data_IF_005405871881
#
_entry.id   IF_005405871881
#
_cell.length_a   1.000
_cell.length_b   1.000
_cell.length_c   1.000
_cell.angle_alpha   90.00
_cell.angle_beta   90.00
_cell.angle_gamma   90.00
#
_symmetry.space_group_name_H-M   'P 1'
#
loop_
_entity.id
_entity.type
_entity.pdbx_description
1 polymer ?
#
# COMPACT_ATOMS: atom_id res chain seq x y z
N UNK A 1 25.53 -9.83 -5.47
CA UNK A 1 24.54 -10.08 -4.95
C UNK A 1 23.61 -8.48 -5.89
N UNK A 2 22.12 -9.51 -6.60
CA UNK A 2 21.27 -8.18 -6.70
C UNK A 2 20.34 -7.45 -5.61
N UNK A 3 20.20 -6.52 -5.43
CA UNK A 3 19.44 -5.72 -4.23
C UNK A 3 18.48 -5.48 -5.22
N UNK A 4 17.11 -5.81 -4.57
CA UNK A 4 15.66 -5.54 -4.90
C UNK A 4 15.37 -4.63 -3.64
N UNK A 5 14.05 -3.56 -3.88
CA UNK A 5 13.44 -2.56 -3.24
C UNK A 5 12.20 -2.94 -2.65
N UNK A 6 12.51 -2.85 -1.19
CA UNK A 6 10.82 -3.28 -0.08
C UNK A 6 10.76 -2.19 0.13
N UNK A 7 9.42 -1.81 0.07
CA UNK A 7 8.31 -0.70 0.21
C UNK A 7 7.60 -1.21 1.47
N UNK A 8 7.58 -0.33 2.33
CA UNK A 8 6.45 -0.48 3.84
C UNK A 8 4.92 0.19 3.51
N UNK A 9 4.39 -0.09 3.93
CA UNK A 9 2.92 0.78 3.64
C UNK A 9 1.67 0.00 4.81
N UNK A 10 0.87 1.03 5.15
CA UNK A 10 -0.26 0.39 6.04
C UNK A 10 -1.31 0.38 4.76
N UNK A 11 -1.55 -0.94 4.83
CA UNK A 11 -2.94 -1.46 4.50
C UNK A 11 -4.21 -1.37 5.28
N UNK A 12 -4.88 0.16 5.21
CA UNK A 12 -6.05 0.23 5.68
C UNK A 12 -7.27 -0.01 4.92
N UNK A 13 -7.91 -1.04 5.26
CA UNK A 13 -9.40 -0.99 4.53
C UNK A 13 -10.36 -0.90 5.47
N UNK A 14 -11.56 -0.07 5.21
CA UNK A 14 -12.55 -0.52 6.26
C UNK A 14 -13.82 -0.24 5.59
N UNK A 15 -15.21 -0.91 5.72
CA UNK A 15 -16.21 -0.74 5.32
C UNK A 15 -17.35 -0.20 5.66
N UNK A 16 -18.14 0.80 4.97
CA UNK A 16 -19.60 1.20 4.97
C UNK A 16 -19.03 2.16 5.73
N UNK A 17 -20.51 2.99 6.50
CA UNK A 17 -20.38 4.25 6.85
C UNK A 17 -19.71 4.03 8.28
N UNK A 18 -19.48 2.54 9.11
CA UNK A 18 -19.39 2.55 10.67
C UNK A 18 -17.96 1.56 10.80
N UNK A 19 -17.34 2.12 9.33
CA UNK A 19 -16.31 1.80 9.09
C UNK A 19 -15.89 0.48 9.79
N UNK A 20 -16.26 -0.75 9.34
CA UNK A 20 -15.85 -2.05 9.84
C UNK A 20 -14.79 -2.36 9.75
N UNK A 21 -14.02 -3.49 10.23
CA UNK A 21 -12.62 -4.10 10.15
C UNK A 21 -12.93 -4.83 8.80
N UNK A 22 -11.08 -4.81 8.08
CA UNK A 22 -11.22 -5.00 6.94
C UNK A 22 -11.15 -7.11 7.31
N UNK A 23 -10.97 -7.55 8.64
CA UNK A 23 -11.05 -8.70 9.08
C UNK A 23 -12.16 -9.28 8.47
N UNK A 24 -13.34 -8.34 8.76
CA UNK A 24 -14.89 -9.15 9.21
C UNK A 24 -15.48 -9.27 7.51
N UNK A 25 -14.34 -8.79 6.73
CA UNK A 25 -14.98 -9.50 4.99
C UNK A 25 -13.92 -9.37 4.85
N UNK A 26 -12.53 -10.38 5.37
CA UNK A 26 -11.92 -11.17 4.51
C UNK A 26 -12.20 -12.42 3.69
N UNK A 27 -13.30 -13.35 4.15
CA UNK A 27 -13.81 -13.96 3.36
C UNK A 27 -14.53 -14.01 2.44
N UNK A 28 -15.13 -13.23 2.11
CA UNK A 28 -16.84 -12.63 1.77
C UNK A 28 -16.22 -11.55 0.15
N UNK A 29 -15.10 -10.60 0.69
CA UNK A 29 -14.83 -9.38 -0.23
C UNK A 29 -13.31 -8.98 -0.36
N UNK A 30 -12.24 -9.30 0.67
CA UNK A 30 -11.07 -9.29 0.32
C UNK A 30 -10.67 -10.17 -0.10
N UNK A 31 -10.47 -11.40 -0.09
CA UNK A 31 -9.57 -12.54 -0.58
C UNK A 31 -10.22 -12.94 -2.21
N UNK A 32 -11.83 -13.14 -2.38
CA UNK A 32 -12.30 -13.30 -3.55
C UNK A 32 -12.09 -12.30 -4.55
N UNK A 33 -11.94 -10.99 -4.30
CA UNK A 33 -11.32 -9.87 -4.65
C UNK A 33 -10.07 -9.87 -5.32
N UNK A 34 -9.02 -10.18 -4.67
CA UNK A 34 -7.76 -10.65 -5.05
C UNK A 34 -7.64 -11.93 -5.87
N UNK A 35 -8.08 -12.80 -5.08
CA UNK A 35 -8.21 -14.16 -6.25
C UNK A 35 -9.06 -14.05 -7.88
N UNK A 36 -10.19 -13.36 -7.45
CA UNK A 36 -11.34 -13.91 -8.78
C UNK A 36 -11.14 -12.90 -9.97
N UNK A 37 -9.30 -12.62 -10.33
CA UNK A 37 -8.93 -12.45 -11.80
C UNK A 37 -9.05 -10.85 -12.29
N UNK A 38 -9.98 -10.07 -11.11
CA UNK A 38 -10.22 -8.56 -11.43
C UNK A 38 -8.72 -7.82 -12.55
N UNK A 39 -9.02 -7.18 -13.13
CA UNK A 39 -8.14 -6.56 -14.15
C UNK A 39 -8.63 -4.85 -13.67
N UNK A 40 -7.48 -3.95 -13.67
CA UNK A 40 -7.56 -2.51 -13.65
C UNK A 40 -6.80 -2.03 -14.66
N UNK A 41 -7.83 -0.91 -15.56
CA UNK A 41 -7.48 -0.72 -16.69
C UNK A 41 -8.54 -1.18 -17.64
N UNK A 42 -8.29 -0.67 -18.91
CA UNK A 42 -9.47 -0.76 -20.23
C UNK A 42 -9.08 -1.99 -20.68
N UNK A 43 -10.12 -2.63 -21.73
CA UNK A 43 -9.49 -4.19 -22.14
C UNK A 43 -8.89 -3.56 -22.89
N UNK A 44 -8.58 -3.15 -24.31
CA UNK A 44 -7.62 -3.04 -25.01
C UNK A 44 -6.36 -2.42 -24.96
N UNK A 45 -6.21 -1.57 -23.46
CA UNK A 45 -5.13 -0.50 -23.59
C UNK A 45 -4.85 -0.89 -22.49
N UNK A 46 -2.76 -0.45 -22.72
CA UNK A 46 -2.03 -0.59 -21.83
C UNK A 46 -1.72 0.69 -20.74
N UNK A 47 -1.36 0.74 -19.82
CA UNK A 47 -0.88 -0.31 -18.81
C UNK A 47 -2.36 -1.09 -18.01
N UNK A 48 -2.31 -1.95 -18.12
CA UNK A 48 -3.64 -2.81 -17.48
C UNK A 48 -2.26 -3.63 -16.07
N UNK A 49 -3.26 -3.61 -15.02
CA UNK A 49 -2.84 -4.06 -13.33
C UNK A 49 -3.73 -5.28 -13.22
N UNK A 50 -2.86 -6.41 -12.24
CA UNK A 50 -3.62 -7.54 -11.99
C UNK A 50 -2.98 -8.10 -10.82
N UNK A 51 -3.70 -8.75 -9.96
CA UNK A 51 -3.00 -9.76 -9.23
C UNK A 51 -3.01 -11.25 -9.64
N UNK A 52 -1.54 -11.96 -9.38
CA UNK A 52 -1.44 -13.86 -9.29
C UNK A 52 -0.78 -14.38 -8.57
N UNK A 53 -1.21 -15.47 -8.42
CA UNK A 53 -0.32 -16.00 -7.41
C UNK A 53 -0.76 -15.98 -6.14
N UNK A 54 -1.60 -15.08 -5.84
CA UNK A 54 -2.53 -14.89 -4.71
C UNK A 54 -3.07 -16.25 -3.74
N UNK A 55 -2.15 -15.95 -2.46
CA UNK A 55 -2.15 -17.22 -1.18
C UNK A 55 -2.51 -16.84 0.14
N UNK A 56 -3.36 -17.31 0.84
CA UNK A 56 -2.52 -17.21 2.12
C UNK A 56 -1.86 -17.74 2.62
N UNK A 57 -0.79 -17.26 3.40
CA UNK A 57 0.29 -18.28 3.84
C UNK A 57 0.14 -18.29 5.65
N UNK A 58 0.38 -19.36 6.44
CA UNK A 58 1.12 -19.26 7.86
C UNK A 58 2.85 -19.00 7.70
N UNK A 59 3.20 -18.17 8.05
CA UNK A 59 5.14 -17.48 8.32
C UNK A 59 5.56 -17.10 9.54
N UNK A 60 6.07 -17.37 10.52
CA UNK A 60 6.57 -17.44 11.47
C UNK A 60 5.23 -17.21 12.38
N UNK A 61 4.17 -17.93 12.49
CA UNK A 61 3.38 -18.22 13.27
C UNK A 61 2.32 -16.77 13.33
N UNK A 62 2.28 -16.58 11.83
CA UNK A 62 0.91 -15.04 11.57
C UNK A 62 0.79 -15.93 9.93
N UNK A 63 -0.12 -15.32 10.46
CA UNK A 63 -1.16 -15.18 8.66
C UNK A 63 -0.90 -14.12 7.47
N UNK A 64 -0.57 -14.43 6.44
CA UNK A 64 -0.15 -13.53 5.85
C UNK A 64 -1.11 -13.54 4.50
N UNK A 65 -1.45 -12.53 3.25
CA UNK A 65 -1.89 -12.65 2.13
C UNK A 65 -0.65 -12.45 1.09
N UNK A 66 -0.16 -13.28 0.59
CA UNK A 66 0.80 -13.11 -0.44
C UNK A 66 0.55 -13.24 -1.57
N UNK A 67 1.64 -12.71 -2.97
CA UNK A 67 0.95 -12.67 -3.95
C UNK A 67 2.04 -12.03 -4.95
N UNK A 68 1.86 -11.79 -6.57
CA UNK A 68 1.92 -10.86 -7.48
C UNK A 68 1.57 -9.70 -7.61
N UNK A 69 1.81 -8.45 -7.92
CA UNK A 69 1.52 -6.99 -8.57
C UNK A 69 1.46 -6.86 -9.90
N UNK A 70 1.19 -7.43 -10.72
CA UNK A 70 1.39 -7.43 -12.48
C UNK A 70 1.34 -5.52 -13.24
N UNK A 71 1.90 -5.22 -13.68
CA UNK A 71 1.96 -4.61 -15.21
C UNK A 71 1.74 -4.69 -15.87
N UNK A 72 0.85 -5.12 -16.65
CA UNK A 72 0.88 -5.52 -18.38
C UNK A 72 0.72 -4.31 -19.02
N UNK A 73 1.86 -4.65 -19.77
CA UNK A 73 2.02 -3.12 -20.60
C UNK A 73 3.51 -3.46 -21.81
N UNK A 74 3.59 -1.96 -22.33
CA UNK A 74 4.36 -2.50 -23.18
C UNK A 74 5.31 -1.55 -23.34
N UNK A 75 6.85 -2.11 -23.61
CA UNK A 75 7.84 -1.01 -23.74
C UNK A 75 8.62 -0.38 -25.01
N UNK A 76 8.27 1.13 -25.47
CA UNK A 76 8.29 1.37 -26.61
C UNK A 76 9.93 2.01 -27.10
N UNK A 77 10.49 1.49 -27.86
CA UNK A 77 11.63 0.85 -28.34
C UNK A 77 12.29 2.28 -29.68
N UNK A 78 12.25 3.55 -29.10
CA UNK A 78 12.70 4.21 -30.28
C UNK A 78 13.54 4.25 -31.57
N UNK A 79 15.07 4.07 -30.80
CA UNK A 79 16.05 4.05 -31.61
C UNK A 79 16.51 2.68 -31.14
N UNK A 80 17.81 1.98 -31.92
CA UNK A 80 18.46 0.85 -32.13
C UNK A 80 19.94 1.23 -32.68
N UNK A 81 20.84 0.53 -32.54
CA UNK A 81 22.37 0.78 -32.85
C UNK A 81 22.15 -0.54 -34.06
N UNK A 82 22.77 -0.04 -35.14
CA UNK A 82 22.93 -0.90 -36.33
C UNK A 82 24.11 -0.65 -36.73
N UNK A 83 25.23 -1.18 -36.96
CA UNK A 83 26.90 -1.05 -37.48
C UNK A 83 27.37 0.46 -36.95
N UNK A 84 26.97 0.47 -35.58
CA UNK A 84 28.12 1.84 -35.33
C UNK A 84 26.66 2.57 -35.29
N UNK A 85 26.01 2.91 -35.57
CA UNK A 85 25.16 4.33 -36.44
C UNK A 85 23.65 4.17 -35.17
N UNK A 86 23.02 5.14 -34.54
CA UNK A 86 21.35 4.98 -34.04
C UNK A 86 20.65 5.05 -35.56
N UNK A 87 19.57 4.59 -35.69
CA UNK A 87 18.91 3.78 -36.16
C UNK A 87 17.51 4.30 -35.71
N UNK A 88 16.08 4.77 -36.14
CA UNK A 88 15.24 4.69 -35.91
C UNK A 88 14.61 3.56 -36.61
N UNK A 89 13.80 2.60 -35.49
CA UNK A 89 13.81 1.45 -35.11
C UNK A 89 12.33 1.61 -33.82
N UNK A 90 11.50 2.07 -34.78
CA UNK A 90 10.58 1.68 -33.38
C UNK A 90 9.68 0.60 -33.52
N UNK A 91 9.35 -0.08 -32.08
CA UNK A 91 9.09 -1.34 -31.92
C UNK A 91 8.54 -1.09 -30.41
N UNK A 92 7.48 -2.18 -30.28
CA UNK A 92 6.51 -2.03 -28.99
C UNK A 92 6.85 -3.55 -28.61
N UNK A 93 7.47 -3.82 -27.70
CA UNK A 93 8.05 -4.75 -26.54
C UNK A 93 6.74 -5.43 -25.83
N UNK A 94 6.19 -6.08 -25.87
CA UNK A 94 4.92 -6.62 -24.37
C UNK A 94 5.95 -6.52 -23.10
N UNK A 95 5.69 -6.54 -22.27
CA UNK A 95 6.24 -6.79 -20.49
C UNK A 95 5.39 -6.74 -19.64
N UNK A 96 5.56 -7.41 -18.70
CA UNK A 96 4.96 -7.64 -17.52
C UNK A 96 5.54 -7.11 -16.15
N UNK A 97 6.15 -6.25 -16.07
CA UNK A 97 6.33 -5.66 -14.43
C UNK A 97 6.15 -5.99 -13.32
N UNK A 98 6.64 -7.01 -12.28
CA UNK A 98 5.72 -7.29 -11.16
C UNK A 98 6.66 -7.00 -10.01
N UNK A 99 5.77 -7.02 -8.96
CA UNK A 99 6.08 -6.40 -7.49
C UNK A 99 5.50 -8.17 -6.34
N UNK A 100 6.63 -8.19 -5.81
CA UNK A 100 5.74 -9.41 -4.85
C UNK A 100 5.07 -8.43 -3.46
N UNK A 101 4.32 -9.08 -3.33
CA UNK A 101 3.40 -8.04 -2.07
C UNK A 101 2.89 -9.26 -0.60
N UNK A 102 3.41 -9.02 0.16
CA UNK A 102 3.04 -9.75 1.64
C UNK A 102 1.88 -8.78 2.81
N UNK A 103 0.85 -9.19 2.36
CA UNK A 103 -0.04 -8.22 3.85
C UNK A 103 0.09 -9.20 5.12
N UNK A 104 0.44 -8.68 6.35
CA UNK A 104 0.11 -9.58 7.49
C UNK A 104 -1.35 -9.11 7.57
N UNK A 105 -2.14 -10.11 8.60
CA UNK A 105 -3.53 -10.20 8.29
C UNK A 105 -3.51 -9.75 9.89
N UNK A 106 -2.55 -9.68 11.07
CA UNK A 106 -2.49 -9.39 12.25
C UNK A 106 -2.78 -7.90 12.65
N UNK A 107 -2.20 -7.13 11.82
CA UNK A 107 -1.73 -5.33 11.72
C UNK A 107 -1.82 -4.84 10.83
N UNK A 108 -2.31 -5.39 9.65
CA UNK A 108 -2.71 -4.59 8.41
C UNK A 108 -1.19 -3.85 8.32
N UNK A 109 0.06 -4.34 8.00
CA UNK A 109 1.15 -3.63 7.67
C UNK A 109 1.33 -4.81 6.13
N UNK A 110 1.78 -3.74 5.32
CA UNK A 110 2.20 -4.74 3.81
C UNK A 110 3.35 -4.34 3.50
N UNK A 111 4.41 -5.43 2.72
CA UNK A 111 5.66 -4.99 2.03
C UNK A 111 4.85 -4.92 0.57
N UNK A 112 5.87 -4.28 -0.06
CA UNK A 112 5.77 -4.42 -1.49
C UNK A 112 7.32 -4.88 -2.09
N UNK A 113 8.02 -5.53 -2.44
CA UNK A 113 8.98 -5.71 -3.35
C UNK A 113 9.17 -5.79 -4.48
N UNK A 114 9.46 -4.68 -5.30
CA UNK A 114 9.69 -4.58 -7.10
C UNK A 114 10.99 -5.75 -6.84
N UNK A 115 9.96 -6.46 -8.12
CA UNK A 115 10.90 -7.64 -8.77
C UNK A 115 12.25 -6.92 -9.69
N UNK A 116 12.14 -5.91 -10.43
CA UNK A 116 12.97 -5.07 -11.46
C UNK A 116 12.24 -3.74 -11.50
N UNK A 117 13.36 -3.04 -12.57
CA UNK A 117 12.95 -1.71 -13.23
C UNK A 117 11.27 -1.74 -13.29
N UNK A 118 10.83 -0.76 -13.39
CA UNK A 118 9.33 -0.31 -13.76
C UNK A 118 8.27 -1.03 -13.09
N UNK A 119 8.69 -1.86 -11.82
CA UNK A 119 7.46 -2.52 -11.23
C UNK A 119 6.49 -1.74 -10.44
N UNK A 120 5.21 -2.19 -10.26
CA UNK A 120 4.54 -1.17 -9.93
C UNK A 120 4.79 -1.24 -8.43
N UNK A 121 4.65 0.40 -7.75
CA UNK A 121 4.61 0.94 -6.68
C UNK A 121 3.01 1.07 -5.76
N UNK A 122 3.50 1.13 -4.30
CA UNK A 122 2.01 1.28 -3.51
C UNK A 122 1.17 1.82 -4.02
N UNK A 123 1.55 3.37 -4.46
CA UNK A 123 0.02 3.65 -5.18
C UNK A 123 -0.76 3.38 -5.76
N UNK A 124 0.42 2.30 -7.02
CA UNK A 124 -0.64 2.11 -7.82
C UNK A 124 -1.27 1.01 -7.12
N UNK A 125 -0.65 0.23 -6.60
CA UNK A 125 -1.50 -0.87 -5.93
C UNK A 125 -2.35 -0.57 -5.41
N UNK A 126 -2.64 0.91 -4.35
CA UNK A 126 -3.60 1.20 -3.75
C UNK A 126 -4.66 1.09 -4.75
N UNK A 127 -4.43 2.01 -5.63
CA UNK A 127 -5.82 2.07 -6.91
C UNK A 127 -6.28 0.98 -7.03
N UNK A 128 -5.35 -0.29 -7.13
CA UNK A 128 -5.70 -1.07 -8.60
C UNK A 128 -6.70 -2.08 -7.03
N UNK A 129 -6.73 -2.08 -6.12
CA UNK A 129 -7.11 -2.68 -4.99
C UNK A 129 -8.95 -1.98 -4.50
N UNK A 130 -8.59 -0.23 -4.48
CA UNK A 130 -9.65 0.39 -4.97
C UNK A 130 -10.56 -0.32 -6.17
N UNK A 131 -10.43 -0.61 -7.10
CA UNK A 131 -11.14 -0.99 -8.22
C UNK A 131 -11.28 -2.63 -7.97
N UNK A 132 -10.48 -3.27 -8.43
CA UNK A 132 -10.99 -4.88 -8.04
C UNK A 132 -11.82 -4.77 -6.89
N UNK A 133 -12.18 -4.17 -5.28
CA UNK A 133 -13.03 -4.47 -4.67
C UNK A 133 -14.53 -3.73 -4.73
N UNK A 134 -14.08 -2.21 -5.52
CA UNK A 134 -15.51 -2.15 -6.54
C UNK A 134 -15.86 -2.99 -7.54
N UNK A 135 -15.26 -3.69 -8.10
CA UNK A 135 -15.87 -4.31 -9.03
C UNK A 135 -16.37 -5.98 -8.49
N UNK A 136 -15.67 -6.21 -7.39
CA UNK A 136 -16.29 -7.41 -6.45
C UNK A 136 -17.65 -7.07 -5.80
N UNK A 137 -17.34 -6.67 -5.54
CA UNK A 137 -18.94 -5.62 -4.61
C UNK A 137 -19.23 -5.70 -4.95
N UNK A 138 -19.71 -4.45 -6.69
CA UNK A 138 -21.08 -4.84 -7.58
C UNK A 138 -21.29 -5.90 -8.09
N UNK A 139 -20.35 -6.36 -8.33
CA UNK A 139 -20.57 -7.92 -9.20
C UNK A 139 -21.55 -8.66 -8.43
N UNK A 140 -21.21 -9.13 -6.92
CA UNK A 140 -21.98 -10.00 -5.77
C UNK A 140 -23.22 -8.99 -5.13
N UNK A 141 -23.23 -7.79 -5.34
CA UNK A 141 -24.55 -6.63 -5.24
C UNK A 141 -25.69 -6.56 -6.14
N UNK A 142 -25.27 -7.63 -7.38
CA UNK A 142 -26.27 -7.53 -8.58
C UNK A 142 -27.36 -8.56 -7.68
N UNK A 143 -28.61 -7.81 -8.32
CA UNK A 143 -29.96 -8.73 -7.25
C UNK A 143 -30.36 -8.82 -6.09
N UNK A 144 -29.37 -8.02 -4.97
CA UNK A 144 -29.20 -8.13 -4.05
C UNK A 144 -30.99 -7.06 -3.46
N UNK A 145 -31.52 -7.43 -2.29
CA UNK A 145 -31.77 -6.44 -1.76
C UNK A 145 -30.95 -5.59 -0.85
N UNK A 146 -31.76 -3.86 -0.28
CA UNK A 146 -30.76 -3.08 0.12
C UNK A 146 -29.93 -3.70 1.34
N UNK A 147 -30.80 -4.41 2.23
CA UNK A 147 -30.47 -5.07 3.40
C UNK A 147 -29.38 -6.38 3.53
N UNK A 148 -29.67 -6.70 2.21
CA UNK A 148 -28.11 -8.42 1.95
C UNK A 148 -27.00 -7.74 0.98
N UNK A 149 -26.84 -6.01 0.43
CA UNK A 149 -25.90 -5.60 0.26
C UNK A 149 -24.85 -5.51 0.99
N UNK A 150 -23.37 -6.44 0.22
CA UNK A 150 -22.32 -5.85 0.82
C UNK A 150 -21.60 -4.63 0.97
N UNK A 151 -21.14 -3.89 1.80
CA UNK A 151 -20.52 -2.15 1.87
C UNK A 151 -19.96 -2.31 1.28
N UNK A 152 -19.86 -1.11 1.11
CA UNK A 152 -18.58 0.14 0.03
C UNK A 152 -17.41 -0.15 0.81
N UNK A 153 -16.31 -0.56 0.08
CA UNK A 153 -14.84 -0.44 0.97
C UNK A 153 -14.32 0.43 0.56
N UNK A 154 -13.51 1.43 1.34
CA UNK A 154 -12.78 2.40 1.36
C UNK A 154 -11.40 2.29 2.15
N UNK A 155 -10.36 2.68 0.87
CA UNK A 155 -9.21 1.83 0.33
C UNK A 155 -8.18 3.26 0.81
N UNK A 156 -7.14 3.27 2.13
CA UNK A 156 -6.29 3.73 2.41
C UNK A 156 -5.19 3.49 2.80
N UNK A 157 -4.46 2.89 1.63
CA UNK A 157 -2.72 2.00 2.02
C UNK A 157 -1.64 3.29 1.33
N UNK A 158 -1.42 3.37 2.45
CA UNK A 158 -0.67 4.44 2.67
C UNK A 158 1.08 4.51 3.08
N UNK A 159 2.37 4.58 2.21
CA UNK A 159 3.53 4.50 2.51
C UNK A 159 3.68 5.02 3.79
N UNK A 160 4.32 4.46 4.80
CA UNK A 160 5.28 4.28 5.94
C UNK A 160 6.42 5.51 5.47
N UNK A 161 6.40 6.47 6.63
CA UNK A 161 7.12 7.25 6.47
C UNK A 161 8.51 7.40 7.26
N UNK A 162 9.83 7.00 7.01
CA UNK A 162 11.03 6.93 7.38
C UNK A 162 11.32 8.24 8.02
N UNK A 163 12.00 8.64 9.43
CA UNK A 163 13.07 9.17 9.62
C UNK A 163 14.00 9.95 8.48
N UNK A 164 14.66 8.83 7.88
CA UNK A 164 15.77 8.86 7.23
C UNK A 164 15.56 9.48 6.03
N UNK A 165 14.33 9.33 4.81
CA UNK A 165 13.89 9.59 4.19
C UNK A 165 13.45 11.00 4.31
N UNK A 166 12.74 11.49 4.99
CA UNK A 166 12.18 12.53 5.56
C UNK A 166 13.43 13.46 6.09
N UNK A 167 14.73 13.09 6.29
CA UNK A 167 15.70 14.23 6.25
C UNK A 167 16.36 14.18 5.46
N UNK A 168 16.92 12.95 4.03
CA UNK A 168 16.81 13.11 2.95
C UNK A 168 16.30 14.37 2.18
N UNK A 169 14.99 14.21 1.78
CA UNK A 169 14.06 15.62 1.69
C UNK A 169 14.18 16.84 2.03
N UNK A 170 14.43 16.67 3.31
CA UNK A 170 14.68 18.26 3.69
C UNK A 170 15.89 18.96 3.30
N UNK A 171 17.19 18.10 3.14
CA UNK A 171 18.38 18.72 2.95
C UNK A 171 18.32 20.14 1.81
N UNK A 172 17.88 20.09 0.92
CA UNK A 172 18.06 20.83 -0.03
C UNK A 172 16.73 22.09 -0.06
N UNK A 173 16.07 21.81 1.29
CA UNK A 173 14.73 22.70 1.57
C UNK A 173 14.76 24.43 2.46
N UNK A 174 15.04 25.61 1.68
CA UNK A 174 15.13 26.58 2.60
C UNK A 174 14.17 26.57 3.23
N UNK A 175 12.74 26.74 3.28
CA UNK A 175 11.56 27.02 4.01
C UNK A 175 10.57 25.97 3.32
N UNK A 176 9.59 25.58 4.34
CA UNK A 176 8.76 25.12 4.76
C UNK A 176 7.39 25.86 4.89
N UNK A 177 6.82 25.74 3.81
CA UNK A 177 5.53 26.26 3.54
C UNK A 177 4.48 26.06 4.07
N UNK A 178 4.18 24.84 3.77
CA UNK A 178 3.18 24.49 5.06
C UNK A 178 3.71 22.68 4.89
N UNK A 179 3.02 22.38 5.91
CA UNK A 179 3.42 20.76 5.95
C UNK A 179 1.48 20.23 6.53
N UNK A 180 0.88 19.55 5.42
CA UNK A 180 -0.18 19.24 5.65
C UNK A 180 -0.56 17.32 6.01
N UNK A 181 -0.91 17.08 6.99
CA UNK A 181 -1.55 15.79 7.02
C UNK A 181 -3.26 15.25 7.01
N UNK A 182 -3.53 14.49 6.28
CA UNK A 182 -4.91 14.13 5.87
C UNK A 182 -5.32 12.83 6.59
N UNK A 183 -6.08 12.90 7.70
CA UNK A 183 -6.73 11.98 8.01
C UNK A 183 -7.61 10.88 7.48
N UNK A 184 -8.11 10.04 8.53
CA UNK A 184 -8.75 8.73 7.66
C UNK A 184 -9.25 7.85 8.64
N UNK A 185 -10.47 7.43 8.67
CA UNK A 185 -11.15 6.15 9.61
C UNK A 185 -9.91 5.09 9.68
N UNK A 186 -9.48 4.49 10.84
CA UNK A 186 -8.67 3.43 10.73
C UNK A 186 -9.40 1.94 11.22
N UNK A 187 -8.41 1.18 10.52
CA UNK A 187 -9.15 -0.47 10.57
C UNK A 187 -8.46 -1.04 12.06
N UNK A 188 -9.16 -0.43 12.66
CA UNK A 188 -8.88 -0.91 14.44
C UNK A 188 -7.16 -0.57 14.50
N UNK A 189 -6.35 0.12 13.90
CA UNK A 189 -5.12 0.88 14.70
C UNK A 189 -5.00 2.15 15.70
N UNK A 190 -4.60 1.72 16.32
CA UNK A 190 -4.08 3.14 17.30
C UNK A 190 -2.78 3.43 16.62
N UNK A 191 -3.67 4.87 16.86
CA UNK A 191 -2.91 6.12 16.57
C UNK A 191 -2.13 6.88 17.85
N UNK A 192 -1.16 6.12 17.84
CA UNK A 192 0.03 6.38 19.43
C UNK A 192 -0.29 7.98 19.57
N UNK A 193 -0.62 8.99 18.43
CA UNK A 193 -0.18 10.10 18.37
C UNK A 193 -1.45 10.92 18.73
N UNK A 194 -1.81 12.05 20.40
CA UNK A 194 -3.03 12.06 20.65
C UNK A 194 -3.62 13.35 19.83
N UNK A 195 -2.56 14.15 19.24
CA UNK A 195 -3.76 14.95 18.21
C UNK A 195 -4.45 14.49 17.20
N UNK A 196 -3.62 13.58 16.74
CA UNK A 196 -4.38 12.32 15.37
C UNK A 196 -5.88 11.93 16.09
N UNK A 197 -5.47 11.39 17.47
CA UNK A 197 -6.70 10.52 18.01
C UNK A 197 -7.53 11.81 17.93
N UNK A 198 -7.56 12.94 18.58
CA UNK A 198 -8.45 14.20 18.80
C UNK A 198 -9.03 14.09 17.68
N UNK A 199 -8.26 14.59 16.70
CA UNK A 199 -8.46 14.77 14.81
C UNK A 199 -9.78 13.61 13.80
N UNK A 200 -9.84 12.30 14.56
CA UNK A 200 -10.21 11.50 14.37
C UNK A 200 -11.42 11.33 15.10
N UNK A 201 -11.85 11.79 16.25
CA UNK A 201 -13.03 11.93 17.45
C UNK A 201 -13.66 12.99 16.98
N UNK A 202 -13.08 13.89 16.34
CA UNK A 202 -13.59 15.07 15.54
C UNK A 202 -14.46 15.00 14.60
N UNK A 203 -13.65 13.83 13.61
CA UNK A 203 -14.44 13.79 12.51
C UNK A 203 -15.57 12.80 12.18
N UNK A 204 -15.23 11.60 13.24
CA UNK A 204 -16.47 10.85 13.58
C UNK A 204 -17.84 11.68 14.30
N UNK A 205 -17.38 12.82 15.39
CA UNK A 205 -18.71 13.73 16.09
C UNK A 205 -19.42 14.88 14.80
N UNK A 206 -18.44 15.22 13.82
CA UNK A 206 -19.21 15.76 12.87
C UNK A 206 -19.53 14.88 11.55
N UNK A 207 -19.36 13.55 11.29
CA UNK A 207 -20.00 12.35 10.28
C UNK A 207 -18.61 13.02 9.42
N UNK A 208 -17.58 13.34 9.29
CA UNK A 208 -16.33 13.74 8.40
C UNK A 208 -15.49 12.01 8.33
N UNK A 209 -15.81 11.89 6.48
CA UNK A 209 -14.89 10.89 6.34
C UNK A 209 -13.17 11.25 6.13
N UNK A 210 -13.16 12.31 6.16
CA UNK A 210 -11.45 12.74 5.87
C UNK A 210 -11.55 14.23 7.07
N UNK A 211 -10.38 14.64 7.41
CA UNK A 211 -10.10 15.57 8.14
C UNK A 211 -8.45 15.68 7.71
N UNK A 212 -8.14 17.19 7.79
CA UNK A 212 -6.99 17.75 7.35
C UNK A 212 -6.43 18.62 8.65
N UNK A 213 -5.27 18.25 8.79
CA UNK A 213 -4.76 19.48 9.59
C UNK A 213 -3.46 20.10 9.36
N UNK A 214 -2.73 21.18 8.90
CA UNK A 214 -2.32 21.72 7.94
C UNK A 214 -1.73 23.07 9.47
N UNK A 215 0.28 22.72 9.23
CA UNK A 215 0.76 23.60 9.71
C UNK A 215 1.58 24.51 8.42
N UNK A 216 1.15 26.12 8.59
CA UNK A 216 1.41 27.03 7.91
C UNK A 216 3.07 27.06 8.44
N UNK A 217 3.88 27.29 7.35
CA UNK A 217 5.02 27.67 7.59
C UNK A 217 5.87 27.39 8.95
N UNK A 218 6.04 25.92 9.40
CA UNK A 218 6.74 25.13 10.11
C UNK A 218 8.01 25.72 10.14
N UNK A 219 8.56 26.31 11.23
CA UNK A 219 10.11 26.61 11.19
C UNK A 219 11.23 25.76 11.25
N UNK A 220 10.32 24.25 12.35
CA UNK A 220 11.66 23.71 12.37
C UNK A 220 11.56 21.93 11.75
N UNK A 221 12.40 22.05 10.93
CA UNK A 221 12.86 20.64 10.05
C UNK A 221 12.65 19.39 10.82
N UNK A 222 13.70 20.13 12.21
CA UNK A 222 13.42 18.65 12.81
C UNK A 222 11.83 18.09 13.35
N UNK A 223 11.44 19.42 14.24
CA UNK A 223 9.57 18.70 14.83
C UNK A 223 8.89 18.59 13.14
N UNK A 224 8.79 18.71 12.16
CA UNK A 224 8.28 18.70 10.75
C UNK A 224 8.69 16.96 10.90
N UNK A 225 9.99 16.78 10.74
CA UNK A 225 10.22 14.86 10.79
C UNK A 225 10.15 14.35 11.74
N UNK A 226 9.62 14.73 12.86
CA UNK A 226 9.08 13.47 13.68
C UNK A 226 7.59 13.50 14.10
N UNK A 227 7.42 14.77 13.74
CA UNK A 227 5.42 14.75 13.44
C UNK A 227 5.41 13.78 11.75
N UNK A 228 5.79 13.73 11.34
CA UNK A 228 5.81 13.05 9.92
C UNK A 228 6.19 11.74 10.23
N UNK A 229 7.08 11.21 10.59
CA UNK A 229 7.59 9.79 11.19
C UNK A 229 6.14 9.37 11.96
N UNK A 230 6.13 9.86 12.80
CA UNK A 230 5.02 9.55 14.16
C UNK A 230 3.79 9.41 13.37
N UNK A 231 3.36 9.82 11.95
CA UNK A 231 1.91 9.12 11.59
C UNK A 231 1.68 7.13 10.76
N UNK A 232 3.22 6.92 11.48
CA UNK A 232 3.19 5.57 10.97
C UNK A 232 2.47 5.18 9.50
N UNK A 233 1.99 5.43 8.58
CA UNK A 233 1.43 5.71 7.75
C UNK A 233 -0.27 5.51 7.77
N UNK A 234 -0.58 6.14 9.46
CA UNK A 234 -2.20 6.08 9.55
C UNK A 234 -2.22 7.81 9.38
N UNK A 235 -2.00 8.57 8.44
CA UNK A 235 -2.36 9.90 7.64
C UNK A 235 -1.55 9.82 6.68
N UNK A 236 -2.27 10.99 5.55
CA UNK A 236 -1.57 10.23 4.55
C UNK A 236 -0.84 12.10 4.65
N UNK A 237 0.49 12.31 4.17
CA UNK A 237 1.24 13.26 4.19
C UNK A 237 2.09 14.12 3.09
N UNK A 238 1.61 15.42 2.77
CA UNK A 238 2.47 16.23 2.31
C UNK A 238 2.78 17.65 2.33
N UNK A 239 3.95 17.80 2.05
CA UNK A 239 4.19 19.77 1.98
C UNK A 239 4.34 20.21 0.86
N UNK A 240 4.71 21.87 1.06
CA UNK A 240 4.67 22.64 0.45
C UNK A 240 5.81 23.27 0.91
N UNK A 241 7.31 23.11 -0.09
CA UNK A 241 8.65 23.78 -0.17
C UNK A 241 8.97 24.61 -0.98
N UNK A 242 10.24 25.57 -0.49
CA UNK A 242 11.33 26.08 -1.10
C UNK A 242 12.41 25.89 -1.24
N UNK A 243 12.86 25.35 -2.14
CA UNK A 243 14.22 24.90 -2.34
C UNK A 243 15.47 25.89 -2.13
N UNK A 244 16.79 25.56 -1.73
CA UNK A 244 17.76 26.96 -1.63
C UNK A 244 18.07 27.85 -2.92
N UNK A 245 17.88 27.21 -4.34
CA UNK A 245 17.52 27.80 -5.51
C UNK A 245 16.41 28.72 -5.25
N UNK A 246 15.26 28.82 -4.92
CA UNK A 246 13.88 29.68 -4.23
C UNK A 246 12.90 29.00 -5.33
N UNK A 247 13.30 27.78 -6.28
CA UNK A 247 12.35 27.00 -6.78
C UNK A 247 11.00 26.22 -5.52
N UNK A 248 9.63 26.33 -6.03
CA UNK A 248 8.90 25.93 -5.05
C UNK A 248 8.08 24.86 -5.71
N UNK A 249 7.98 24.02 -5.34
CA UNK A 249 7.32 22.52 -4.92
C UNK A 249 7.15 21.80 -3.76
N UNK A 250 5.65 21.05 -4.35
CA UNK A 250 5.08 20.25 -3.55
C UNK A 250 5.74 18.71 -3.58
N UNK A 251 5.91 18.45 -2.20
CA UNK A 251 5.90 17.22 -2.29
C UNK A 251 5.19 15.75 -1.12
N UNK A 252 5.21 14.40 -1.92
CA UNK A 252 3.83 13.95 -1.22
C UNK A 252 4.76 12.95 -0.72
N UNK A 253 3.69 12.01 -0.11
CA UNK A 253 4.00 10.73 0.34
C UNK A 253 4.88 9.81 0.25
N UNK A 254 4.82 9.80 -1.38
CA UNK A 254 5.88 8.77 -2.02
C UNK A 254 7.40 9.03 -2.11
N UNK A 255 7.67 10.58 -1.99
CA UNK A 255 8.83 10.56 -1.41
C UNK A 255 9.36 10.61 -0.22
N UNK A 256 8.97 10.47 0.90
CA UNK A 256 9.19 9.98 2.41
C UNK A 256 9.27 8.31 2.94
N UNK A 257 8.50 7.41 1.85
CA UNK A 257 8.38 5.95 1.69
C UNK A 257 9.78 5.53 2.01
N UNK A 258 9.55 4.62 2.91
CA UNK A 258 10.47 3.62 3.24
C UNK A 258 11.01 2.46 2.30
N UNK A 259 12.38 3.10 1.80
CA UNK A 259 12.45 1.96 0.69
C UNK A 259 13.72 1.51 1.32
N UNK A 260 13.59 0.09 2.01
CA UNK A 260 14.97 -0.57 2.29
C UNK A 260 15.65 -1.41 0.89
N UNK A 261 17.09 -1.71 0.74
CA UNK A 261 17.94 -2.18 -0.37
C UNK A 261 17.23 -3.75 1.05
N UNK A 262 17.23 -4.62 -0.40
CA UNK A 262 17.18 -6.46 0.12
C UNK A 262 18.25 -6.81 -0.88
N UNK A 263 19.19 -7.97 -0.02
CA UNK A 263 20.12 -8.88 -1.06
C UNK A 263 18.86 -10.09 -1.05
N UNK A 264 18.72 -9.87 -2.52
CA UNK A 264 18.05 -10.90 -3.14
C UNK A 264 18.35 -11.48 -5.08
N UNK A 265 18.52 -12.54 -4.78
CA UNK A 265 19.07 -12.90 -6.30
C UNK A 265 18.03 -13.47 -7.37
N UNK A 266 17.92 -13.44 -7.91
CA UNK A 266 16.94 -13.56 -9.55
C UNK A 266 15.74 -12.68 -9.08
N UNK A 267 14.52 -13.74 -9.66
CA UNK A 267 13.28 -13.19 -9.67
C UNK A 267 12.64 -13.33 -8.37
N UNK A 268 11.47 -12.29 -7.70
CA UNK A 268 10.68 -12.96 -6.78
C UNK A 268 9.82 -14.20 -7.20
N UNK A 269 9.53 -15.03 -6.13
CA UNK A 269 8.71 -16.17 -6.17
C UNK A 269 8.37 -16.34 -5.12
N UNK A 270 6.92 -17.39 -4.87
CA UNK A 270 6.60 -17.62 -3.27
C UNK A 270 7.45 -18.40 -2.83
N UNK A 271 8.42 -19.35 -3.34
CA UNK A 271 9.81 -19.65 -2.43
C UNK A 271 10.37 -19.07 -1.54
N UNK A 272 10.48 -17.58 -2.13
CA UNK A 272 10.95 -16.18 -1.70
C UNK A 272 10.40 -15.69 -0.23
N UNK A 273 8.92 -16.17 -0.04
CA UNK A 273 8.28 -15.41 0.92
C UNK A 273 8.79 -15.57 2.36
N UNK A 274 9.16 -16.65 2.80
CA UNK A 274 9.54 -17.00 4.12
C UNK A 274 10.86 -15.68 4.44
N UNK A 275 11.79 -16.05 3.41
CA UNK A 275 13.12 -14.85 3.48
C UNK A 275 12.44 -13.34 3.56
N UNK A 276 11.31 -12.67 2.55
CA UNK A 276 11.04 -11.60 2.72
C UNK A 276 10.28 -10.95 3.99
N UNK A 277 9.26 -12.21 4.42
CA UNK A 277 8.93 -11.92 5.78
C UNK A 277 9.43 -11.71 6.63
N UNK A 278 10.77 -13.03 7.18
CA UNK A 278 11.45 -12.50 7.58
C UNK A 278 12.28 -11.51 7.94
N UNK A 279 12.99 -10.96 7.18
CA UNK A 279 13.74 -9.63 6.75
C UNK A 279 12.96 -8.85 7.17
N UNK A 280 11.52 -8.53 6.60
CA UNK A 280 10.66 -7.42 7.17
C UNK A 280 10.26 -7.36 8.44
N UNK A 281 10.16 -8.65 8.99
CA UNK A 281 9.66 -8.68 10.78
C UNK A 281 10.73 -7.90 11.91
N UNK A 282 12.31 -7.96 10.87
CA UNK A 282 13.46 -7.67 11.66
C UNK A 282 12.86 -6.30 11.80
N UNK A 283 12.04 -5.20 11.32
CA UNK A 283 11.44 -4.37 11.53
C UNK A 283 10.35 -4.01 12.31
N UNK A 284 10.52 -2.98 13.64
CA UNK A 284 9.65 -2.77 14.42
C UNK A 284 8.19 -2.19 13.85
N UNK A 285 7.88 -1.62 12.72
CA UNK A 285 7.10 -1.38 11.93
C UNK A 285 6.20 -2.28 11.47
N UNK A 286 6.34 -3.47 11.33
CA UNK A 286 5.72 -4.53 10.88
C UNK A 286 5.27 -5.67 12.17
N UNK A 287 5.84 -5.23 13.21
CA UNK A 287 5.58 -5.91 14.59
C UNK A 287 4.79 -5.44 15.55
N UNK A 288 4.42 -4.21 15.31
CA UNK A 288 3.58 -3.64 15.96
C UNK A 288 2.27 -3.43 15.81
N UNK A 289 1.52 -4.13 16.67
CA UNK A 289 0.01 -4.78 16.62
C UNK A 289 -0.55 -3.41 17.55
N UNK A 290 -1.92 -3.72 17.11
CA UNK A 290 -2.71 -3.11 18.69
C UNK A 290 -3.64 -3.67 19.38
N UNK A 291 -3.93 -3.86 20.60
CA UNK A 291 -4.84 -4.55 21.03
C UNK A 291 -6.12 -5.40 20.32
N UNK A 292 -6.99 -4.52 19.87
CA UNK A 292 -8.40 -4.18 18.86
C UNK A 292 -7.69 -5.28 17.64
N UNK A 293 -6.66 -4.87 16.96
CA UNK A 293 -6.28 -5.91 16.27
C UNK A 293 -5.84 -7.17 16.28
N UNK A 294 -5.09 -7.61 17.52
CA UNK A 294 -4.60 -8.87 17.95
C UNK A 294 -6.16 -9.36 18.65
N UNK A 295 -6.88 -9.29 18.73
CA UNK A 295 -8.48 -9.82 19.72
C UNK A 295 -9.35 -10.11 18.10
N UNK A 296 -9.32 -9.19 17.26
CA UNK A 296 -10.09 -9.14 15.72
C UNK A 296 -9.42 -10.44 15.15
N UNK A 297 -8.07 -10.44 15.02
CA UNK A 297 -7.14 -11.56 14.54
C UNK A 297 -7.53 -12.98 14.65
N UNK A 298 -7.21 -12.83 16.37
CA UNK A 298 -7.51 -14.12 16.79
C UNK A 298 -9.55 -15.05 16.41
N UNK A 299 -10.18 -13.85 16.66
CA UNK A 299 -11.46 -14.19 16.03
C UNK A 299 -11.47 -14.70 14.77
N UNK A 300 -11.19 -14.16 13.71
CA UNK A 300 -11.29 -14.61 12.70
C UNK A 300 -10.20 -15.47 12.04
N UNK A 301 -9.37 -15.78 12.89
CA UNK A 301 -8.11 -16.83 12.93
C UNK A 301 -8.33 -18.39 12.05
N UNK A 302 -9.54 -19.04 12.65
CA UNK A 302 -9.72 -20.35 12.60
C UNK A 302 -10.45 -20.18 10.96
N UNK A 303 -10.85 -18.77 10.51
CA UNK A 303 -11.78 -18.38 8.97
C UNK A 303 -10.74 -18.51 8.12
N UNK A 304 -9.66 -17.94 8.23
CA UNK A 304 -8.52 -17.60 7.59
C UNK A 304 -7.61 -18.90 7.11
N UNK A 305 -7.49 -19.54 8.11
CA UNK A 305 -6.94 -21.11 8.17
C UNK A 305 -7.97 -22.10 7.67
N UNK A 306 -9.16 -22.11 7.53
CA UNK A 306 -10.22 -22.72 6.35
C UNK A 306 -9.60 -22.31 5.03
N UNK A 307 -9.98 -21.28 4.88
CA UNK A 307 -9.80 -20.87 3.65
C UNK A 307 -8.32 -21.06 3.28
N UNK A 308 -7.42 -20.94 3.57
CA UNK A 308 -6.11 -21.30 3.03
C UNK A 308 -5.82 -23.23 2.80
N UNK A 309 -6.66 -23.73 3.28
CA UNK A 309 -6.82 -25.48 3.13
C UNK A 309 -7.64 -25.39 2.61
N UNK A 310 -9.02 -24.67 1.99
CA UNK A 310 -9.45 -25.12 0.72
C UNK A 310 -8.67 -25.06 -0.57
N UNK A 311 -7.88 -24.10 -0.80
CA UNK A 311 -7.08 -23.45 -2.06
C UNK A 311 -5.95 -24.39 -2.12
N UNK A 312 -5.03 -25.06 -1.11
CA UNK A 312 -4.53 -26.22 -1.07
C UNK A 312 -4.45 -27.44 -1.74
N UNK A 313 -5.86 -27.55 -1.42
CA UNK A 313 -6.50 -28.98 -2.05
C UNK A 313 -7.14 -28.70 -3.26
N UNK A 314 -7.45 -27.61 -4.26
CA UNK A 314 -7.92 -27.17 -5.64
C UNK A 314 -6.97 -27.26 -6.35
#
# INVERSE_FOLDING_TARGET
MEEKIMQFANFNITFGNENQPMLDHFEDVIYPAFTGGYIRGKKDEVPRYSFSDVKIKELNGEYVLVGNYIKDTEYKVITTVQKGNLISSPAEVPTAPFSRFIIFLKNHRMVLVRNEKFSPDVRSFQKTVREILSKHINTQNRGREKEDKLPIAIVHIVDIPLKDSIEEVLKGVQKINFLKMRFFPLNNDLDPNPLAQAMRENMKQVGSKTGNLTFNTPGSKKGVKEIMASTGGLAVVSMKVTDDDGETRQIKEDAFSSNKKIPYSGNLSSEGDPYLVEFAQKDSIVTVTSAENASLYERVKGKIKRLMEEFVSA
#
